data_IF_471191155926
#
_entry.id   IF_471191155926
#
_cell.length_a   1.000
_cell.length_b   1.000
_cell.length_c   1.000
_cell.angle_alpha   90.00
_cell.angle_beta   90.00
_cell.angle_gamma   90.00
#
_symmetry.space_group_name_H-M   'P 1'
#
loop_
_entity.id
_entity.type
_entity.pdbx_description
1 polymer ?
#
# COMPACT_ATOMS: atom_id res chain seq x y z
N UNK A 1 12.95 -0.80 -17.99
CA UNK A 1 12.91 0.98 -17.70
C UNK A 1 13.68 0.93 -16.34
N UNK A 2 14.30 2.54 -16.00
CA UNK A 2 15.16 2.59 -14.76
C UNK A 2 14.08 2.45 -13.84
N UNK A 3 14.36 2.93 -12.70
CA UNK A 3 13.56 3.17 -11.37
C UNK A 3 12.52 4.47 -11.43
N UNK A 4 13.38 6.01 -12.55
CA UNK A 4 12.53 7.15 -12.63
C UNK A 4 11.63 7.17 -13.26
N UNK A 5 11.99 6.08 -14.64
CA UNK A 5 10.99 5.75 -15.70
C UNK A 5 9.63 5.33 -14.68
N UNK A 6 9.60 4.09 -13.82
CA UNK A 6 8.74 3.45 -13.16
C UNK A 6 8.29 3.87 -12.25
N UNK A 7 8.57 4.78 -11.90
CA UNK A 7 8.00 6.02 -10.54
C UNK A 7 7.17 6.75 -11.84
N UNK A 8 7.30 7.23 -12.86
CA UNK A 8 6.94 8.30 -13.61
C UNK A 8 5.49 7.53 -14.26
N UNK A 9 5.87 6.28 -14.32
CA UNK A 9 4.52 5.64 -15.12
C UNK A 9 3.66 5.37 -13.84
N UNK A 10 4.29 4.75 -13.04
CA UNK A 10 3.01 4.44 -11.80
C UNK A 10 2.63 5.52 -11.16
N UNK A 11 2.98 6.71 -10.96
CA UNK A 11 2.32 7.99 -10.62
C UNK A 11 1.13 7.86 -11.45
N UNK A 12 1.68 8.18 -12.66
CA UNK A 12 0.70 8.54 -13.68
C UNK A 12 -0.72 7.67 -14.09
N UNK A 13 -0.09 6.72 -13.57
CA UNK A 13 -1.27 5.63 -13.62
C UNK A 13 -2.17 5.34 -12.18
N UNK A 14 -1.92 5.78 -11.35
CA UNK A 14 -2.53 6.25 -10.15
C UNK A 14 -2.99 7.49 -9.99
N UNK A 15 -2.66 8.47 -10.20
CA UNK A 15 -3.00 9.65 -10.39
C UNK A 15 -4.43 9.66 -11.51
N UNK A 16 -4.58 8.86 -12.57
CA UNK A 16 -5.99 8.77 -13.65
C UNK A 16 -6.46 7.45 -13.59
N UNK A 17 -6.34 6.85 -11.98
CA UNK A 17 -7.42 5.59 -11.52
C UNK A 17 -8.26 5.72 -10.72
N UNK A 18 -9.37 5.41 -11.08
CA UNK A 18 -10.33 5.39 -9.40
C UNK A 18 -10.24 3.93 -8.50
N UNK A 19 -10.41 4.39 -7.22
CA UNK A 19 -10.08 3.75 -6.39
C UNK A 19 -11.05 3.88 -5.08
N UNK A 20 -10.89 2.81 -4.71
CA UNK A 20 -12.17 1.76 -3.65
C UNK A 20 -11.37 1.59 -2.04
N UNK A 21 -12.54 2.49 -1.54
CA UNK A 21 -11.86 2.26 0.06
C UNK A 21 -13.18 1.71 1.20
N UNK A 22 -12.66 0.86 1.96
CA UNK A 22 -13.33 0.43 2.79
C UNK A 22 -13.31 1.89 3.97
N UNK A 23 -14.20 1.94 4.65
CA UNK A 23 -14.16 3.17 5.53
C UNK A 23 -13.93 2.33 6.82
N UNK A 24 -12.74 2.62 8.05
CA UNK A 24 -12.49 1.77 9.38
C UNK A 24 -13.45 2.07 9.88
N UNK A 25 -13.62 1.66 11.12
CA UNK A 25 -14.40 1.30 12.27
C UNK A 25 -14.05 2.67 13.63
N UNK A 26 -12.25 2.40 13.44
CA UNK A 26 -11.76 3.02 14.25
C UNK A 26 -11.58 4.71 13.45
N UNK A 27 -12.12 5.74 13.80
CA UNK A 27 -12.23 7.19 12.74
C UNK A 27 -10.45 7.78 13.42
N UNK A 28 -9.88 7.34 14.04
CA UNK A 28 -8.19 7.85 14.14
C UNK A 28 -7.46 6.91 13.31
N UNK A 29 -7.79 5.87 12.62
CA UNK A 29 -7.34 4.96 11.96
C UNK A 29 -6.47 5.89 10.75
N UNK A 30 -6.86 6.64 9.90
CA UNK A 30 -6.17 7.46 8.82
C UNK A 30 -5.13 8.44 9.36
N UNK A 31 -5.18 8.99 10.92
CA UNK A 31 -4.01 9.81 11.44
C UNK A 31 -2.90 8.86 11.47
N UNK A 32 -3.39 7.51 12.34
CA UNK A 32 -2.16 6.52 12.73
C UNK A 32 -1.62 5.88 11.53
N UNK A 33 -2.20 5.66 10.21
CA UNK A 33 -1.74 4.64 9.40
C UNK A 33 -2.03 4.87 8.30
N UNK A 34 -2.37 6.30 8.05
CA UNK A 34 -2.45 6.74 6.74
C UNK A 34 -4.41 5.28 5.93
N UNK A 35 -4.46 6.25 4.63
CA UNK A 35 -5.42 5.55 3.96
C UNK A 35 -5.60 4.62 2.85
N UNK A 36 -5.84 2.90 3.22
CA UNK A 36 -5.70 2.17 2.57
C UNK A 36 -6.87 2.27 1.46
N UNK A 37 -6.80 2.02 0.21
CA UNK A 37 -7.28 2.06 -1.29
C UNK A 37 -7.10 0.75 -2.05
N UNK A 38 -8.05 -0.08 -2.88
CA UNK A 38 -7.28 -0.65 -3.40
C UNK A 38 -7.55 -0.51 -4.87
N UNK A 39 -6.95 -1.05 -6.11
CA UNK A 39 -7.52 -0.94 -7.60
C UNK A 39 -9.30 -1.26 -7.81
N UNK A 40 -9.47 -2.38 -7.29
CA UNK A 40 -11.17 -2.64 -7.90
C UNK A 40 -11.85 -2.77 -6.42
N UNK A 41 -13.20 -2.84 -6.59
CA UNK A 41 -14.50 -2.86 -5.53
C UNK A 41 -14.00 -4.54 -5.07
N UNK A 42 -13.99 -5.24 -5.88
CA UNK A 42 -13.98 -6.15 -5.09
C UNK A 42 -12.68 -6.81 -4.58
N UNK A 43 -11.63 -6.19 -4.78
CA UNK A 43 -10.39 -6.15 -3.63
C UNK A 43 -10.69 -5.26 -2.58
N UNK A 44 -11.29 -4.30 -2.42
CA UNK A 44 -11.84 -4.11 -1.15
C UNK A 44 -12.81 -4.68 -0.06
N UNK A 45 -13.32 -5.45 -0.94
CA UNK A 45 -14.71 -6.11 -0.58
C UNK A 45 -13.70 -7.00 0.34
N UNK A 46 -12.85 -7.58 0.12
CA UNK A 46 -11.91 -8.43 1.40
C UNK A 46 -12.02 -8.31 2.80
N UNK A 47 -11.74 -6.49 3.07
CA UNK A 47 -11.62 -5.84 4.13
C UNK A 47 -13.02 -5.52 4.39
N UNK A 48 -14.13 -5.30 3.87
CA UNK A 48 -15.67 -5.12 4.34
C UNK A 48 -16.11 -4.03 3.10
N UNK A 49 -17.17 -3.57 3.50
CA UNK A 49 -17.94 -3.10 2.41
C UNK A 49 -17.42 -1.40 1.93
N UNK A 50 -17.21 -1.47 0.51
CA UNK A 50 -16.13 -1.09 0.37
C UNK A 50 -17.28 0.83 -0.23
N UNK A 51 -17.11 1.47 -0.58
CA UNK A 51 -17.96 2.88 -0.81
C UNK A 51 -18.90 2.72 -1.68
N UNK A 52 -19.58 3.43 -2.39
CA UNK A 52 -20.72 3.28 -3.37
C UNK A 52 -20.12 3.65 -4.32
N UNK A 53 -19.51 4.76 -3.90
CA UNK A 53 -18.48 5.65 -5.04
C UNK A 53 -17.01 5.56 -4.83
N UNK A 54 -16.53 5.28 -6.12
CA UNK A 54 -14.54 5.15 -6.13
C UNK A 54 -14.42 6.68 -5.88
N UNK A 55 -13.31 6.85 -5.62
CA UNK A 55 -12.31 7.71 -5.27
C UNK A 55 -11.33 8.35 -6.56
N UNK A 56 -11.14 9.36 -6.67
CA UNK A 56 -9.68 9.95 -7.18
C UNK A 56 -9.01 10.69 -6.24
N UNK A 57 -7.44 10.25 -6.57
CA UNK A 57 -6.65 10.45 -5.45
C UNK A 57 -5.48 10.99 -6.38
N UNK A 58 -4.32 11.95 -6.03
CA UNK A 58 -3.52 12.91 -6.36
C UNK A 58 -2.16 12.16 -5.39
N UNK A 59 -1.11 11.56 -6.21
CA UNK A 59 0.10 11.60 -5.25
C UNK A 59 1.43 11.97 -6.52
N UNK A 60 2.48 12.28 -5.88
CA UNK A 60 3.85 12.99 -6.38
C UNK A 60 4.73 12.23 -6.68
N UNK A 61 4.83 11.41 -5.00
CA UNK A 61 6.40 11.09 -4.27
C UNK A 61 6.16 9.07 -3.91
N UNK A 62 5.55 8.14 -4.14
CA UNK A 62 5.27 7.17 -3.45
C UNK A 62 6.86 6.44 -3.49
N UNK A 63 6.73 5.71 -1.96
CA UNK A 63 7.59 4.75 -1.76
C UNK A 63 6.61 3.45 -2.46
N UNK A 64 7.70 2.53 -3.48
CA UNK A 64 6.48 1.19 -3.72
C UNK A 64 7.90 0.39 -3.46
N UNK A 65 6.98 -0.72 -3.76
CA UNK A 65 7.58 -1.94 -3.76
C UNK A 65 6.43 -3.67 -4.50
N UNK A 66 7.26 -4.68 -4.88
CA UNK A 66 6.36 -5.59 -5.91
C UNK A 66 6.23 -6.49 -4.52
N UNK A 67 7.05 -7.22 -3.72
CA UNK A 67 6.86 -7.80 -2.35
C UNK A 67 6.70 -6.74 -1.45
N UNK A 68 6.50 -6.65 -0.12
CA UNK A 68 6.29 -5.60 0.83
C UNK A 68 7.49 -5.38 1.08
N UNK A 69 8.25 -6.62 1.56
CA UNK A 69 10.06 -6.74 2.08
C UNK A 69 10.65 -5.14 0.99
N UNK A 70 10.58 -5.20 0.04
CA UNK A 70 11.19 -4.41 -0.91
C UNK A 70 10.85 -2.96 -0.15
N UNK A 71 9.61 -2.53 0.60
CA UNK A 71 9.11 -1.29 0.78
C UNK A 71 9.73 -1.37 1.85
N UNK A 72 10.05 -2.35 2.85
CA UNK A 72 10.40 -1.98 4.11
C UNK A 72 11.88 -1.84 4.23
N UNK A 73 12.64 -2.88 3.21
CA UNK A 73 14.22 -2.00 3.01
C UNK A 73 14.67 -0.71 3.00
N UNK A 74 13.17 -0.26 2.31
CA UNK A 74 13.32 0.97 1.38
C UNK A 74 13.47 2.25 3.17
N UNK A 75 12.44 1.61 3.29
CA UNK A 75 11.69 2.17 5.26
C UNK A 75 13.10 2.09 6.27
N UNK A 76 12.77 1.16 6.15
CA UNK A 76 13.86 0.63 7.37
C UNK A 76 14.87 -0.51 7.02
N UNK A 77 15.87 0.19 6.48
CA UNK A 77 17.52 -0.57 5.67
C UNK A 77 17.53 -1.51 6.82
N UNK A 78 18.03 -3.00 6.27
CA UNK A 78 18.25 -4.51 7.03
C UNK A 78 17.07 -4.85 8.36
N UNK A 79 15.83 -4.50 8.40
CA UNK A 79 14.99 -4.68 9.38
C UNK A 79 14.03 -5.54 9.00
N UNK A 80 13.48 -5.86 7.65
CA UNK A 80 12.60 -6.29 7.21
C UNK A 80 12.40 -7.66 7.26
N UNK A 81 13.09 -8.68 7.45
CA UNK A 81 12.80 -9.64 7.83
C UNK A 81 12.18 -9.66 9.51
N UNK A 82 12.78 -9.34 10.30
CA UNK A 82 12.12 -8.81 11.91
C UNK A 82 11.19 -8.26 12.00
N UNK A 83 10.81 -6.67 11.19
CA UNK A 83 9.67 -6.57 10.83
C UNK A 83 8.22 -7.35 10.68
N UNK A 84 8.15 -8.73 9.62
CA UNK A 84 7.33 -9.39 9.18
C UNK A 84 7.14 -10.70 9.84
N UNK A 85 8.27 -10.73 10.77
CA UNK A 85 8.10 -12.11 11.64
C UNK A 85 6.94 -11.96 12.16
N UNK A 86 6.05 -13.24 12.30
CA UNK A 86 4.78 -13.57 12.98
C UNK A 86 3.84 -12.72 12.38
N UNK A 87 4.06 -12.19 11.16
CA UNK A 87 2.50 -11.76 10.10
C UNK A 87 1.99 -12.76 9.84
N UNK A 88 2.22 -13.91 9.66
CA UNK A 88 1.39 -14.87 8.87
C UNK A 88 1.64 -15.01 7.64
N UNK A 89 2.40 -15.59 7.29
CA UNK A 89 2.61 -15.94 5.39
C UNK A 89 2.00 -17.45 4.90
N UNK A 90 2.20 -18.11 6.57
CA UNK A 90 1.71 -19.89 6.48
C UNK A 90 0.59 -20.12 7.03
N UNK A 91 -0.43 -19.12 6.90
CA UNK A 91 -1.55 -19.65 7.28
C UNK A 91 -2.06 -19.59 9.02
N UNK A 92 -0.87 -19.76 9.99
CA UNK A 92 -1.04 -20.06 11.28
C UNK A 92 -0.59 -18.32 11.86
N UNK A 93 -1.79 -17.98 11.58
CA UNK A 93 -2.25 -16.74 12.27
C UNK A 93 -1.53 -16.52 14.09
N UNK A 94 -0.78 -15.69 14.59
CA UNK A 94 -0.80 -15.70 16.02
C UNK A 94 -1.47 -14.95 16.37
N UNK A 95 -2.07 -15.17 17.82
CA UNK A 95 -3.03 -14.67 18.12
C UNK A 95 -3.62 -12.79 17.85
N UNK A 96 -2.04 -12.34 18.17
CA UNK A 96 -2.36 -11.13 18.25
C UNK A 96 -1.89 -10.09 16.61
N UNK A 97 -2.36 -10.99 15.55
CA UNK A 97 -1.08 -11.25 14.04
C UNK A 97 -1.85 -9.61 13.30
N UNK A 98 -3.45 -9.56 13.74
CA UNK A 98 -3.75 -8.62 13.60
C UNK A 98 -3.71 -7.15 14.17
N UNK A 99 -3.27 -6.68 15.36
CA UNK A 99 -2.85 -5.73 16.26
C UNK A 99 -1.22 -5.71 15.66
N UNK A 100 -0.29 -6.56 15.80
CA UNK A 100 0.98 -6.52 15.11
C UNK A 100 0.62 -5.77 13.62
N UNK A 101 -0.01 -5.95 12.63
CA UNK A 101 -0.03 -5.34 11.13
C UNK A 101 -0.59 -3.85 11.83
N UNK A 102 -1.41 -3.72 11.94
CA UNK A 102 -1.47 -2.34 12.31
C UNK A 102 -0.48 -1.64 13.15
N UNK A 103 0.48 -2.22 14.08
CA UNK A 103 1.52 -1.31 14.38
C UNK A 103 2.55 -0.84 13.35
N UNK A 104 3.02 -2.41 12.27
CA UNK A 104 3.44 -2.42 11.27
C UNK A 104 3.23 -1.01 10.22
N UNK A 105 1.93 -1.35 10.12
CA UNK A 105 1.44 -0.34 9.04
C UNK A 105 1.57 1.19 9.42
N UNK A 106 0.96 1.50 10.80
CA UNK A 106 1.47 2.71 11.58
C UNK A 106 2.61 2.61 11.39
N UNK A 107 3.94 2.45 11.33
CA UNK A 107 5.62 2.58 11.41
C UNK A 107 5.80 2.56 10.51
N UNK A 108 5.14 1.57 8.92
CA UNK A 108 5.64 2.26 7.85
C UNK A 108 4.88 3.64 7.48
N UNK A 109 3.71 3.82 7.74
CA UNK A 109 3.06 5.20 7.45
C UNK A 109 3.93 6.20 7.95
N UNK A 110 4.20 6.69 9.73
CA UNK A 110 5.66 7.01 9.89
C UNK A 110 6.76 7.82 9.20
N UNK A 111 7.62 6.39 8.86
CA UNK A 111 8.77 6.68 8.59
C UNK A 111 8.42 7.15 6.87
N UNK A 112 7.34 6.27 6.34
CA UNK A 112 7.11 7.28 4.96
C UNK A 112 7.00 8.24 5.17
N UNK A 113 6.53 9.31 5.96
CA UNK A 113 5.91 10.34 6.33
C UNK A 113 7.56 11.30 6.30
N UNK A 114 8.39 10.65 7.45
CA UNK A 114 9.49 11.32 7.86
C UNK A 114 10.52 11.63 6.67
N UNK A 115 10.84 10.59 5.35
CA UNK A 115 11.41 10.84 4.12
C UNK A 115 10.46 11.45 3.17
N UNK A 116 9.64 11.65 3.70
CA UNK A 116 8.62 12.87 2.52
C UNK A 116 8.18 12.29 1.64
N UNK A 117 7.57 10.91 1.28
CA UNK A 117 6.80 10.32 0.76
C UNK A 117 5.53 10.87 0.74
N UNK A 118 4.62 10.25 0.40
CA UNK A 118 3.05 10.69 -0.09
C UNK A 118 2.40 10.15 0.39
N UNK A 119 2.74 8.56 -0.52
CA UNK A 119 2.25 7.42 -0.46
C UNK A 119 3.56 5.97 -0.12
N UNK A 120 2.31 4.85 -0.21
CA UNK A 120 2.92 3.53 0.05
C UNK A 120 2.17 2.91 -0.88
N UNK A 121 2.90 2.36 -1.98
CA UNK A 121 2.29 1.65 -2.87
C UNK A 121 2.88 -0.13 -2.94
N UNK A 122 1.93 -0.68 -3.21
CA UNK A 122 2.61 -2.52 -3.11
C UNK A 122 1.51 -3.20 -4.29
N UNK A 123 2.57 -3.65 -4.92
CA UNK A 123 1.92 -3.77 -6.05
C UNK A 123 2.39 -5.71 -6.36
N UNK A 124 1.27 -6.42 -6.85
CA UNK A 124 1.54 -7.75 -6.84
C UNK A 124 1.99 -8.06 -7.79
N UNK A 125 2.42 -9.25 -7.82
CA UNK A 125 3.59 -9.77 -8.85
C UNK A 125 3.16 -9.80 -10.70
N UNK A 126 2.06 -10.00 -10.99
CA UNK A 126 1.10 -9.37 -12.00
C UNK A 126 0.66 -8.49 -12.32
N UNK A 127 0.91 -7.42 -10.90
CA UNK A 127 1.14 -5.31 -11.69
C UNK A 127 2.30 -5.09 -12.14
N UNK A 128 3.60 -6.04 -11.72
CA UNK A 128 4.86 -5.95 -11.76
C UNK A 128 5.05 -5.54 -13.19
N UNK A 129 4.56 -6.95 -13.45
CA UNK A 129 4.74 -7.37 -15.31
C UNK A 129 3.60 -6.23 -15.89
N UNK A 130 2.77 -5.84 -15.53
CA UNK A 130 2.11 -5.56 -16.33
C UNK A 130 2.73 -4.04 -16.71
N UNK A 131 3.21 -2.92 -15.29
CA UNK A 131 3.98 -1.64 -15.54
C UNK A 131 5.12 -2.12 -15.66
N UNK A 132 5.89 -2.95 -15.95
CA UNK A 132 7.20 -2.44 -17.19
C UNK A 132 6.54 -3.22 -18.32
N UNK A 133 5.56 -2.94 -18.79
CA UNK A 133 5.24 -3.32 -20.11
C UNK A 133 3.87 -2.15 -20.68
N UNK A 134 4.34 -1.07 -19.56
CA UNK A 134 3.46 0.14 -19.64
C UNK A 134 1.97 -0.44 -19.55
N UNK A 135 1.44 -1.29 -19.10
CA UNK A 135 0.09 -1.42 -19.03
C UNK A 135 -0.75 -0.72 -17.56
N UNK A 136 -2.15 -0.91 -17.68
CA UNK A 136 -2.40 -1.02 -16.06
C UNK A 136 -2.20 -1.75 -15.09
N UNK A 137 -1.71 -2.05 -14.11
CA UNK A 137 -1.26 -2.60 -13.51
C UNK A 137 -2.77 -3.07 -12.65
N UNK A 138 -2.95 -4.45 -12.70
CA UNK A 138 -4.04 -4.98 -11.90
C UNK A 138 -3.65 -5.38 -10.48
N UNK A 139 -4.16 -5.39 -9.07
CA UNK A 139 -3.90 -5.56 -7.88
C UNK A 139 -3.04 -4.88 -7.14
N UNK A 140 -3.51 -3.25 -7.05
CA UNK A 140 -2.76 -1.96 -6.38
C UNK A 140 -3.22 -2.18 -5.55
N UNK A 141 -2.05 -2.31 -4.08
CA UNK A 141 -2.53 -1.92 -2.63
C UNK A 141 -1.99 -0.37 -2.38
N UNK A 142 -3.20 0.80 -2.33
CA UNK A 142 -2.50 2.05 -2.10
C UNK A 142 -2.67 2.63 -0.81
N UNK A 143 -1.90 3.28 0.09
CA UNK A 143 -1.97 3.74 1.46
C UNK A 143 -1.74 5.31 1.37
N UNK A 144 -2.24 6.19 1.20
CA UNK A 144 -2.35 7.42 1.04
C UNK A 144 -1.55 7.80 2.51
N UNK A 145 -0.79 9.08 2.60
CA UNK A 145 -0.34 9.22 3.98
C UNK A 145 -0.45 10.39 4.33
N UNK A 146 -1.13 11.15 3.47
CA UNK A 146 -2.17 13.00 4.02
C UNK A 146 -3.70 13.01 3.71
N UNK A 147 -4.39 11.92 3.74
CA UNK A 147 -5.61 11.46 3.85
C UNK A 147 -6.53 11.71 5.29
#
# INVERSE_FOLDING_TARGET
MDRREITRVLTEKINNSFWWHVTPRDSAAYKKRGKFLSSTYRQAEFYGRPNDTPERVRIANPVFGFPEEEILEQLFPGKAAELLKGMGADGNHAPNWYEKRIDLDAKMCRRAREMGFDAIVLLGSTGKKSLLQGRKPGSIELNLLNA
#
